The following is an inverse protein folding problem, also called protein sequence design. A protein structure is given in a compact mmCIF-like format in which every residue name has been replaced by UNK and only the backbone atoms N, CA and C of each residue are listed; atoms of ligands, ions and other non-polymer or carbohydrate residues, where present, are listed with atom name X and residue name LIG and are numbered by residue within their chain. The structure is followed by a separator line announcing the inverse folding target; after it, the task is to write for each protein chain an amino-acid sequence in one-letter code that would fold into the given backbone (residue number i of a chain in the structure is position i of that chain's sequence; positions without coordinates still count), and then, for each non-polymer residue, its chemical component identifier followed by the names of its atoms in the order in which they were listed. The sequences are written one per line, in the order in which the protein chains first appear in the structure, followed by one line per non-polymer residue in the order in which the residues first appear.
data_IF_036444582731
#
_entry.id   IF_036444582731
#
_cell.length_a   1.000
_cell.length_b   1.000
_cell.length_c   1.000
_cell.angle_alpha   90.00
_cell.angle_beta   90.00
_cell.angle_gamma   90.00
#
_symmetry.space_group_name_H-M   'P 1'
#
loop_
_entity.id
_entity.type
_entity.pdbx_description
1 polymer ?
#
# COMPACT_ATOMS: atom_id res chain seq x y z
N UNK A 1 15.82 1.86 0.33
CA UNK A 1 14.40 2.15 0.70
C UNK A 1 13.56 1.37 1.86
N UNK A 2 13.33 2.38 3.12
CA UNK A 2 12.65 1.53 3.72
C UNK A 2 11.24 1.84 3.64
N UNK A 3 10.48 0.68 3.50
CA UNK A 3 8.89 0.95 3.25
C UNK A 3 8.23 1.67 4.62
N UNK A 4 8.36 3.11 4.44
CA UNK A 4 7.61 4.00 5.55
C UNK A 4 6.28 3.97 5.47
N UNK A 5 5.38 3.14 4.38
CA UNK A 5 4.22 3.63 4.56
C UNK A 5 2.97 3.03 5.18
N UNK A 6 3.41 2.07 5.92
CA UNK A 6 3.20 1.16 7.35
C UNK A 6 2.39 2.63 8.28
N UNK A 7 3.53 3.57 8.24
CA UNK A 7 3.15 4.45 9.28
C UNK A 7 2.28 5.41 8.97
N UNK A 8 1.70 5.69 7.64
CA UNK A 8 0.29 6.22 7.54
C UNK A 8 -0.65 5.54 7.01
N UNK A 9 -0.42 4.44 6.80
CA UNK A 9 -1.31 3.09 6.20
C UNK A 9 -2.18 2.25 6.99
N UNK A 10 -1.02 1.97 8.23
CA UNK A 10 -1.85 1.06 9.22
C UNK A 10 -1.86 1.96 10.77
N UNK A 11 -0.19 2.27 11.10
CA UNK A 11 -0.91 3.52 12.39
C UNK A 11 -1.55 4.60 12.53
N UNK A 12 -1.93 5.17 11.41
CA UNK A 12 -3.12 5.81 11.18
C UNK A 12 -3.83 5.68 11.26
N UNK A 13 -4.49 4.46 11.87
CA UNK A 13 -5.81 3.85 11.15
C UNK A 13 -6.48 3.12 13.13
N UNK A 14 -8.19 2.72 12.11
CA UNK A 14 -8.19 1.78 13.15
C UNK A 14 -8.04 0.20 13.42
N UNK A 15 -6.91 -0.12 12.73
CA UNK A 15 -6.03 -1.23 12.62
C UNK A 15 -5.07 -1.57 13.29
N UNK A 16 -4.35 -0.36 13.99
CA UNK A 16 -2.99 -0.72 14.81
C UNK A 16 -3.02 0.52 15.49
N UNK A 17 -1.64 0.28 16.53
CA UNK A 17 -1.50 1.30 16.76
C UNK A 17 0.28 1.24 17.14
N UNK A 18 1.11 2.30 17.17
CA UNK A 18 2.37 2.83 17.06
C UNK A 18 3.01 1.55 17.43
N UNK A 19 3.07 0.82 18.93
CA UNK A 19 3.38 -0.29 19.46
C UNK A 19 4.93 0.46 19.49
N UNK A 20 5.73 -0.45 19.86
CA UNK A 20 7.30 -0.38 20.44
C UNK A 20 7.48 0.00 21.69
N UNK A 21 8.54 0.70 22.33
CA UNK A 21 8.11 1.27 23.65
C UNK A 21 7.79 2.55 24.33
N UNK A 22 7.42 2.69 25.31
CA UNK A 22 7.13 3.95 25.63
C UNK A 22 8.50 5.22 24.96
N UNK A 23 7.72 5.99 24.68
CA UNK A 23 8.94 7.28 23.99
C UNK A 23 9.78 6.74 22.69
N UNK A 24 9.57 5.28 23.08
CA UNK A 24 10.43 5.05 20.86
C UNK A 24 9.67 5.58 20.31
N UNK A 25 10.22 6.45 19.16
CA UNK A 25 9.79 6.60 17.76
C UNK A 25 8.55 7.78 18.09
N UNK A 26 8.51 8.60 19.06
CA UNK A 26 7.86 9.47 19.51
C UNK A 26 6.73 10.29 18.30
N UNK A 27 7.65 10.49 17.21
CA UNK A 27 7.36 11.02 15.88
C UNK A 27 6.23 9.92 15.16
N UNK A 28 6.57 8.68 15.32
CA UNK A 28 5.45 7.68 14.38
C UNK A 28 4.53 8.10 15.81
N UNK A 29 4.03 8.29 17.09
CA UNK A 29 2.74 8.35 18.09
C UNK A 29 1.99 9.09 17.88
N UNK A 30 2.78 10.37 17.18
CA UNK A 30 2.38 12.24 16.43
C UNK A 30 1.73 11.40 15.46
N UNK A 31 1.84 10.78 14.06
CA UNK A 31 1.30 10.20 13.69
C UNK A 31 -0.10 9.27 13.89
N UNK A 32 0.10 8.50 14.82
CA UNK A 32 -0.77 7.73 15.32
C UNK A 32 -1.94 8.21 15.84
N UNK A 33 -1.92 9.65 16.53
CA UNK A 33 -2.65 10.15 17.60
C UNK A 33 -2.92 11.17 16.32
N UNK A 34 -2.78 11.74 15.30
CA UNK A 34 -3.04 12.82 14.39
C UNK A 34 -2.36 13.99 15.13
N UNK A 35 -1.36 14.16 15.57
CA UNK A 35 -1.23 15.49 16.48
C UNK A 35 0.70 15.90 15.54
N UNK A 36 1.17 15.14 14.40
CA UNK A 36 2.10 14.94 13.99
C UNK A 36 2.18 16.72 13.43
N UNK A 37 2.87 17.34 13.31
CA UNK A 37 3.68 19.02 13.09
C UNK A 37 4.57 18.82 11.78
N UNK A 38 4.50 20.09 10.78
CA UNK A 38 5.28 20.03 9.96
C UNK A 38 7.06 19.84 10.28
N UNK A 39 7.38 19.76 11.56
CA UNK A 39 8.55 19.18 11.92
C UNK A 39 8.82 17.87 12.10
N UNK A 40 8.00 17.49 11.83
CA UNK A 40 8.04 15.75 12.58
C UNK A 40 8.95 15.11 10.98
N UNK A 41 9.79 14.33 11.52
CA UNK A 41 11.02 13.87 10.96
C UNK A 41 10.50 12.82 10.10
N UNK A 42 9.73 11.78 10.48
CA UNK A 42 8.84 10.60 9.43
C UNK A 42 8.26 11.14 8.15
N UNK A 43 7.91 12.58 8.22
CA UNK A 43 7.15 13.15 7.40
C UNK A 43 7.99 13.56 6.55
N UNK A 44 8.81 14.41 6.69
CA UNK A 44 10.27 15.19 6.29
C UNK A 44 10.97 13.82 5.57
N UNK A 45 11.10 12.42 6.34
CA UNK A 45 11.85 11.23 5.49
C UNK A 45 10.79 11.02 4.30
N UNK A 46 9.65 10.55 4.56
CA UNK A 46 8.66 10.26 3.39
C UNK A 46 8.79 11.22 2.33
N UNK A 47 8.39 12.34 2.35
CA UNK A 47 8.68 13.72 1.56
C UNK A 47 9.92 13.47 0.84
N UNK A 48 11.03 13.61 1.36
CA UNK A 48 12.68 13.48 0.31
C UNK A 48 12.41 12.03 -0.67
N UNK A 49 12.08 10.93 0.34
CA UNK A 49 12.30 9.71 -0.62
C UNK A 49 11.70 9.56 -1.73
N UNK A 50 10.21 10.05 -1.65
CA UNK A 50 9.72 10.04 -2.66
C UNK A 50 9.69 11.36 -3.42
N UNK A 51 10.27 12.41 -3.55
CA UNK A 51 10.60 13.40 -4.62
C UNK A 51 12.10 13.01 -4.88
N UNK A 52 12.96 12.58 -4.00
CA UNK A 52 13.92 11.53 -5.05
C UNK A 52 13.86 10.74 -6.14
N UNK A 53 12.49 10.40 -5.27
CA UNK A 53 12.33 8.66 -6.59
C UNK A 53 11.69 9.50 -8.25
N UNK A 54 10.94 10.57 -7.83
CA UNK A 54 10.32 11.43 -8.80
C UNK A 54 11.77 11.73 -9.65
N UNK A 55 12.58 12.77 -8.75
CA UNK A 55 13.68 13.36 -9.67
C UNK A 55 14.54 12.59 -10.48
N UNK A 56 14.61 11.11 -10.00
CA UNK A 56 14.94 10.31 -10.36
C UNK A 56 14.48 9.84 -11.79
N UNK A 57 13.13 9.47 -11.80
CA UNK A 57 12.21 9.35 -12.66
C UNK A 57 12.10 10.60 -14.04
N UNK A 58 12.60 11.68 -13.73
CA UNK A 58 12.08 13.26 -14.31
C UNK A 58 13.66 12.84 -15.10
N UNK A 59 14.64 12.26 -14.62
CA UNK A 59 16.05 12.17 -15.18
C UNK A 59 15.69 11.51 -16.08
N UNK A 60 15.48 10.23 -16.09
CA UNK A 60 14.96 9.25 -17.02
C UNK A 60 14.27 9.44 -18.11
N UNK A 61 13.24 10.02 -17.91
CA UNK A 61 12.46 10.74 -19.38
C UNK A 61 12.80 11.87 -19.83
N UNK A 62 13.40 12.45 -19.23
CA UNK A 62 14.33 13.53 -19.81
C UNK A 62 15.35 12.97 -20.62
N UNK A 63 16.35 12.52 -19.87
CA UNK A 63 17.97 12.12 -20.48
C UNK A 63 17.66 11.38 -21.62
N UNK A 64 16.89 10.12 -21.22
CA UNK A 64 16.86 8.92 -22.73
C UNK A 64 16.51 9.46 -24.22
N UNK A 65 15.79 11.09 -23.91
CA UNK A 65 15.78 10.81 -25.16
C UNK A 65 16.52 11.02 -26.22
N UNK A 66 17.70 11.73 -25.73
CA UNK A 66 18.70 11.55 -27.05
C UNK A 66 20.44 10.84 -26.75
N UNK A 67 19.17 9.34 -25.68
CA UNK A 67 20.21 8.63 -26.18
C UNK A 67 20.89 7.80 -27.32
N UNK A 68 21.69 7.22 -27.69
CA UNK A 68 21.91 6.37 -28.84
C UNK A 68 21.43 5.07 -28.21
N UNK A 69 20.28 4.18 -28.36
CA UNK A 69 19.75 3.04 -27.72
C UNK A 69 18.83 2.58 -29.14
N UNK A 70 18.15 1.30 -29.06
CA UNK A 70 17.16 0.79 -29.43
C UNK A 70 15.88 1.89 -28.63
N UNK A 71 14.98 1.81 -29.77
CA UNK A 71 13.44 2.50 -29.97
C UNK A 71 12.89 2.00 -28.82
N UNK A 72 12.46 0.76 -28.89
CA UNK A 72 11.52 -0.33 -28.49
C UNK A 72 11.99 -0.21 -26.92
N UNK A 73 13.54 -0.24 -26.45
CA UNK A 73 13.69 -0.32 -25.28
C UNK A 73 13.75 0.85 -24.33
N UNK A 74 14.38 2.14 -25.23
CA UNK A 74 14.08 3.52 -25.13
C UNK A 74 12.60 3.42 -24.58
N UNK A 75 12.05 3.19 -25.11
CA UNK A 75 9.77 3.92 -24.79
C UNK A 75 10.04 2.64 -23.76
N UNK A 76 10.50 1.97 -23.62
CA UNK A 76 9.81 0.90 -22.05
C UNK A 76 10.32 1.51 -20.92
N UNK A 77 12.30 2.35 -21.06
CA UNK A 77 12.93 2.62 -19.29
C UNK A 77 11.62 4.44 -19.74
N UNK A 78 11.14 4.89 -20.61
CA UNK A 78 10.49 6.43 -20.11
C UNK A 78 9.13 5.67 -19.43
N UNK A 79 8.23 4.67 -19.82
CA UNK A 79 7.39 4.18 -19.50
C UNK A 79 7.16 3.94 -18.08
N UNK A 80 8.52 3.00 -17.43
CA UNK A 80 8.91 2.56 -16.62
C UNK A 80 9.26 3.74 -15.65
N UNK A 81 10.15 4.72 -15.96
CA UNK A 81 9.96 6.01 -15.08
C UNK A 81 8.83 7.06 -15.01
N UNK A 82 7.97 6.75 -15.85
CA UNK A 82 6.38 6.90 -15.74
C UNK A 82 5.77 6.90 -14.99
N UNK A 83 5.83 5.27 -14.78
CA UNK A 83 4.62 3.95 -13.65
C UNK A 83 5.14 4.66 -12.17
N UNK A 84 6.53 4.96 -11.65
CA UNK A 84 7.63 4.79 -10.67
C UNK A 84 7.18 6.72 -10.29
N UNK A 85 6.99 7.78 -11.09
CA UNK A 85 6.83 8.75 -11.22
C UNK A 85 5.12 8.84 -10.89
N UNK A 86 4.34 8.44 -11.32
CA UNK A 86 2.83 8.16 -10.98
C UNK A 86 2.63 7.71 -9.81
N UNK A 87 3.50 6.78 -9.18
CA UNK A 87 3.50 5.47 -8.31
C UNK A 87 3.64 6.51 -6.77
N UNK A 88 4.83 7.45 -7.33
CA UNK A 88 5.08 8.54 -5.82
C UNK A 88 4.45 9.46 -5.59
N UNK A 89 3.86 10.34 -6.80
CA UNK A 89 2.73 11.07 -7.11
C UNK A 89 1.65 10.36 -6.20
N UNK A 90 0.81 9.25 -6.49
CA UNK A 90 0.10 8.60 -6.11
C UNK A 90 0.07 8.65 -4.23
N UNK A 91 1.07 8.72 -3.82
CA UNK A 91 1.17 8.10 -2.20
C UNK A 91 1.67 9.71 -2.16
N UNK A 92 2.21 10.72 -2.46
CA UNK A 92 2.06 11.87 -2.06
C UNK A 92 0.92 12.66 -2.35
N UNK A 93 -0.11 12.94 -3.03
CA UNK A 93 -1.64 13.27 -2.97
C UNK A 93 -2.83 12.14 -1.85
N UNK A 94 -2.52 11.13 -1.42
CA UNK A 94 -2.96 10.71 -0.28
C UNK A 94 -2.90 10.83 0.67
N UNK A 95 -1.61 11.42 1.05
CA UNK A 95 -0.99 11.96 2.40
C UNK A 95 -1.16 13.06 2.47
N UNK A 96 -0.37 14.18 1.47
CA UNK A 96 -0.32 15.51 2.35
C UNK A 96 -1.27 16.15 0.82
N UNK A 97 -1.83 15.89 0.23
CA UNK A 97 -2.90 16.66 -1.01
C UNK A 97 -2.39 17.51 -1.71
N UNK A 98 -2.79 18.84 -1.71
CA UNK A 98 -1.59 19.51 -2.40
C UNK A 98 -0.03 19.82 -2.07
N UNK A 99 0.69 19.01 -3.85
CA UNK A 99 2.05 19.23 -3.49
C UNK A 99 2.79 19.85 -4.84
N UNK A 100 4.07 20.11 -4.64
CA UNK A 100 4.47 20.80 -5.72
C UNK A 100 4.64 19.32 -6.64
N UNK A 101 4.02 20.01 -7.89
CA UNK A 101 4.33 18.82 -9.55
C UNK A 101 5.60 18.83 -10.25
N UNK A 102 6.49 18.28 -9.69
CA UNK A 102 7.80 19.02 -10.06
C UNK A 102 8.13 17.61 -11.24
N UNK A 103 7.61 17.72 -12.77
CA UNK A 103 8.16 17.03 -13.60
C UNK A 103 9.33 17.49 -14.60
N UNK A 104 9.93 17.98 -14.11
CA UNK A 104 11.60 17.86 -14.96
C UNK A 104 12.70 17.86 -14.63
N UNK A 105 13.86 17.15 -15.28
CA UNK A 105 14.82 17.23 -14.00
C UNK A 105 15.52 18.17 -12.90
N UNK A 106 16.06 17.54 -11.75
CA UNK A 106 16.06 18.42 -10.73
C UNK A 106 17.38 19.79 -11.40
N UNK A 107 18.01 19.56 -12.31
CA UNK A 107 18.89 21.26 -12.36
C UNK A 107 17.78 21.70 -13.54
N UNK A 108 16.72 21.74 -13.51
CA UNK A 108 15.60 22.67 -14.81
C UNK A 108 14.95 23.68 -14.08
N UNK A 109 15.35 24.71 -14.52
CA UNK A 109 14.88 26.02 -13.96
C UNK A 109 13.09 26.35 -13.57
N UNK A 110 12.74 25.26 -14.51
CA UNK A 110 11.66 25.08 -14.15
C UNK A 110 10.75 24.26 -12.88
N UNK A 111 11.78 23.87 -11.92
CA UNK A 111 11.40 22.49 -11.17
C UNK A 111 12.28 23.62 -9.85
N UNK A 112 12.26 25.22 -9.99
CA UNK A 112 12.60 25.87 -8.64
C UNK A 112 11.39 26.83 -8.65
N UNK A 113 11.22 26.69 -7.47
CA UNK A 113 9.93 27.43 -6.77
C UNK A 113 8.58 27.17 -7.42
N UNK A 114 8.69 25.37 -7.28
CA UNK A 114 7.08 25.15 -7.92
C UNK A 114 5.73 24.69 -6.24
N UNK A 115 4.83 26.47 -7.02
CA UNK A 115 3.71 26.50 -6.32
C UNK A 115 2.98 24.73 -5.78
N UNK A 116 2.13 24.99 -4.69
CA UNK A 116 1.42 24.01 -4.66
C UNK A 116 0.53 23.39 -5.54
N UNK A 117 0.21 22.31 -6.39
CA UNK A 117 -0.68 21.89 -7.57
C UNK A 117 -2.22 21.52 -7.13
N UNK A 118 -3.30 21.40 -7.42
CA UNK A 118 -4.49 21.08 -7.20
C UNK A 118 -4.77 19.23 -6.78
N UNK A 119 -5.30 19.03 -6.10
CA UNK A 119 -5.42 17.68 -5.78
C UNK A 119 -5.89 16.75 -7.47
N UNK A 120 -6.81 17.42 -8.07
CA UNK A 120 -7.34 17.28 -9.55
C UNK A 120 -6.00 17.35 -10.47
N UNK A 121 -4.86 18.31 -10.20
CA UNK A 121 -4.29 18.21 -11.30
C UNK A 121 -3.47 17.35 -11.02
N UNK A 122 -2.97 17.09 -10.01
CA UNK A 122 -1.90 15.77 -9.13
C UNK A 122 -2.38 14.46 -9.90
N UNK A 123 -3.37 14.50 -9.65
CA UNK A 123 -4.40 12.78 -10.72
C UNK A 123 -4.48 13.10 -12.07
N UNK A 124 -4.72 13.90 -12.60
CA UNK A 124 -4.69 14.40 -13.89
C UNK A 124 -2.96 13.78 -14.88
N UNK A 125 -2.07 14.37 -13.47
CA UNK A 125 -0.79 13.56 -14.57
C UNK A 125 -0.85 12.42 -14.04
N UNK A 126 -0.86 11.35 -12.61
CA UNK A 126 -1.20 10.13 -12.66
C UNK A 126 -1.80 9.46 -13.42
N UNK A 127 -2.86 9.77 -13.59
CA UNK A 127 -3.51 8.86 -14.50
C UNK A 127 -2.85 9.17 -15.99
N UNK A 128 -2.15 10.13 -16.72
CA UNK A 128 -1.44 10.19 -17.83
C UNK A 128 -0.35 9.51 -17.24
N UNK A 129 1.01 9.57 -16.69
CA UNK A 129 1.82 8.67 -16.55
C UNK A 129 1.61 7.41 -16.63
N UNK A 130 0.13 6.42 -15.84
CA UNK A 130 0.43 5.35 -16.10
C UNK A 130 -0.39 4.63 -17.46
N UNK A 131 -1.50 6.00 -17.84
CA UNK A 131 -1.81 5.47 -19.58
C UNK A 131 -0.81 5.41 -20.42
N UNK A 132 0.44 6.64 -20.13
CA UNK A 132 1.32 6.72 -21.43
C UNK A 132 2.64 5.08 -20.67
N UNK A 133 2.31 4.38 -19.71
CA UNK A 133 3.07 3.12 -19.32
C UNK A 133 2.49 1.94 -19.88
N UNK A 134 0.82 1.88 -20.54
CA UNK A 134 0.49 0.80 -20.80
C UNK A 134 1.10 0.41 -21.63
N UNK A 135 2.66 0.75 -22.27
CA UNK A 135 2.94 -0.20 -23.54
C UNK A 135 4.25 -0.89 -22.70
N UNK A 136 4.16 -0.43 -21.53
CA UNK A 136 5.41 -2.04 -20.56
C UNK A 136 4.78 -3.15 -21.24
N UNK A 137 5.91 -4.05 -21.08
CA UNK A 137 5.55 -5.78 -21.42
C UNK A 137 4.60 -5.89 -20.05
N UNK A 138 3.81 -7.16 -20.55
CA UNK A 138 2.79 -8.12 -19.83
C UNK A 138 3.74 -8.25 -18.77
N UNK A 139 5.00 -9.38 -19.09
CA UNK A 139 6.07 -9.51 -18.18
C UNK A 139 7.07 -9.81 -18.34
N UNK A 140 7.96 -10.16 -17.50
CA UNK A 140 9.48 -9.64 -17.77
C UNK A 140 10.33 -11.67 -17.42
N UNK A 141 11.63 -11.65 -17.96
CA UNK A 141 12.12 -12.50 -17.38
C UNK A 141 12.65 -12.73 -15.99
N UNK A 142 12.20 -13.99 -15.00
CA UNK A 142 12.48 -14.48 -13.63
C UNK A 142 13.76 -13.55 -13.22
N UNK A 143 14.61 -12.57 -13.66
CA UNK A 143 15.85 -12.26 -13.69
C UNK A 143 15.23 -10.60 -13.24
N UNK A 144 14.75 -10.17 -13.59
CA UNK A 144 14.04 -8.89 -14.31
C UNK A 144 12.92 -9.01 -13.18
N UNK A 145 12.53 -9.66 -12.33
CA UNK A 145 11.40 -9.58 -10.91
C UNK A 145 11.58 -8.00 -10.64
N UNK A 146 10.27 -7.66 -9.98
CA UNK A 146 10.03 -6.59 -9.92
C UNK A 146 9.80 -4.95 -10.81
N UNK A 147 9.94 -5.47 -11.79
CA UNK A 147 10.10 -4.35 -12.86
C UNK A 147 8.03 -4.25 -13.37
N UNK A 148 7.65 -3.21 -13.16
CA UNK A 148 6.21 -2.64 -13.40
C UNK A 148 6.38 -2.56 -15.04
N UNK A 149 5.15 -4.05 -14.52
CA UNK A 149 4.48 -4.33 -16.56
C UNK A 149 3.15 -3.81 -16.32
N UNK A 150 2.63 -4.28 -17.79
CA UNK A 150 1.36 -3.14 -18.13
C UNK A 150 0.11 -3.72 -16.92
N UNK A 151 0.36 -4.80 -16.77
CA UNK A 151 -0.43 -5.36 -15.28
C UNK A 151 -0.42 -4.18 -14.47
N UNK A 152 0.74 -3.58 -14.02
CA UNK A 152 0.76 -2.95 -12.99
C UNK A 152 0.38 -1.55 -13.08
N UNK A 153 0.48 -0.83 -14.79
CA UNK A 153 0.15 0.09 -14.74
C UNK A 153 -1.80 0.03 -15.28
N UNK A 154 -2.14 -0.46 -15.50
CA UNK A 154 -3.87 -0.81 -15.49
C UNK A 154 -3.89 -0.14 -13.85
N UNK A 155 -3.52 -1.44 -13.20
CA UNK A 155 -3.92 -1.83 -11.67
C UNK A 155 -3.66 -0.63 -10.92
N UNK A 156 -2.92 0.44 -10.66
CA UNK A 156 -2.31 1.45 -10.43
C UNK A 156 -3.30 2.41 -10.62
N UNK A 157 -3.73 2.18 -12.41
CA UNK A 157 -4.60 3.48 -12.97
C UNK A 157 -5.82 3.31 -12.52
N UNK A 158 -6.59 1.98 -12.74
CA UNK A 158 -8.08 1.74 -11.47
C UNK A 158 -7.92 2.21 -10.19
N UNK A 159 -6.95 2.17 -9.68
CA UNK A 159 -7.01 2.20 -8.16
C UNK A 159 -6.94 4.04 -8.03
N UNK A 160 -5.93 4.75 -8.66
CA UNK A 160 -5.89 6.10 -8.80
C UNK A 160 -7.59 6.86 -9.23
N UNK A 161 -8.30 6.00 -10.50
CA UNK A 161 -9.51 6.51 -10.84
C UNK A 161 -10.54 6.18 -9.67
N UNK A 162 -10.43 5.27 -9.04
CA UNK A 162 -10.87 4.45 -7.91
C UNK A 162 -11.12 5.66 -6.75
N UNK A 163 -10.33 6.35 -6.53
CA UNK A 163 -9.78 7.40 -4.97
C UNK A 163 -10.51 8.48 -5.55
N UNK A 164 -10.66 8.71 -6.82
CA UNK A 164 -11.06 10.29 -7.20
C UNK A 164 -12.61 9.78 -7.80
N UNK A 165 -13.27 8.59 -7.09
CA UNK A 165 -14.81 8.32 -7.40
C UNK A 165 -15.30 8.02 -8.80
N UNK A 166 -14.14 7.86 -9.82
CA UNK A 166 -14.37 7.61 -11.36
C UNK A 166 -14.38 6.49 -11.86
N UNK A 167 -15.90 5.77 -11.32
CA UNK A 167 -15.97 4.17 -10.95
C UNK A 167 -16.34 3.29 -12.47
N UNK A 168 -16.62 4.33 -13.23
CA UNK A 168 -16.31 3.65 -14.32
C UNK A 168 -15.23 3.73 -15.30
N UNK A 169 -14.69 4.36 -15.26
CA UNK A 169 -13.17 4.67 -15.93
C UNK A 169 -12.75 3.16 -15.02
N UNK A 170 -12.33 3.66 -13.60
CA UNK A 170 -11.70 2.29 -13.05
C UNK A 170 -11.94 0.74 -13.10
N UNK A 171 -13.38 0.63 -13.54
CA UNK A 171 -13.70 -0.39 -14.55
C UNK A 171 -13.47 -1.09 -15.54
N UNK A 172 -13.31 -0.27 -16.51
CA UNK A 172 -12.51 -0.16 -17.48
C UNK A 172 -11.00 -0.37 -17.60
N UNK A 173 -10.48 0.23 -16.52
CA UNK A 173 -9.01 -0.17 -16.43
C UNK A 173 -8.78 -1.44 -15.74
N UNK A 174 -9.79 -1.96 -14.65
CA UNK A 174 -9.49 -3.17 -14.54
C UNK A 174 -10.02 -4.35 -15.27
N UNK A 175 -11.08 -4.34 -16.44
CA UNK A 175 -11.47 -5.07 -17.79
C UNK A 175 -9.84 -5.33 -18.41
N UNK A 176 -9.25 -4.22 -18.42
CA UNK A 176 -7.93 -4.19 -19.25
C UNK A 176 -6.75 -4.98 -18.68
N UNK A 177 -6.59 -4.85 -17.41
CA UNK A 177 -6.37 -6.05 -16.90
C UNK A 177 -6.38 -7.10 -16.71
N UNK A 178 -7.58 -7.43 -16.50
CA UNK A 178 -7.82 -8.78 -16.36
C UNK A 178 -7.75 -9.56 -18.10
N UNK A 179 -8.40 -8.69 -19.05
CA UNK A 179 -8.16 -9.09 -20.46
C UNK A 179 -6.49 -9.39 -20.50
N UNK A 180 -5.80 -9.37 -19.90
CA UNK A 180 -4.34 -9.63 -20.33
C UNK A 180 -4.22 -11.46 -19.80
N UNK A 181 -5.47 -11.95 -18.85
CA UNK A 181 -4.96 -13.26 -18.49
C UNK A 181 -4.30 -13.94 -17.21
N UNK A 182 -3.73 -13.18 -16.70
CA UNK A 182 -2.40 -13.55 -15.64
C UNK A 182 -2.43 -13.72 -14.89
N UNK A 183 -3.70 -12.98 -13.87
CA UNK A 183 -3.78 -12.82 -12.77
C UNK A 183 -4.76 -13.74 -12.16
N UNK A 184 -4.90 -14.06 -11.34
CA UNK A 184 -5.82 -14.78 -10.31
C UNK A 184 -5.26 -14.87 -9.00
N UNK A 185 -5.83 -15.24 -8.06
CA UNK A 185 -6.25 -15.43 -6.35
C UNK A 185 -5.02 -16.48 -5.77
N UNK A 186 -3.72 -16.47 -5.51
CA UNK A 186 -3.17 -17.74 -4.69
C UNK A 186 -3.77 -18.28 -3.13
N UNK A 187 -2.96 -19.22 -2.83
CA UNK A 187 -3.03 -19.44 -1.24
C UNK A 187 -2.81 -17.96 -0.53
N UNK A 188 -3.65 -17.82 0.22
CA UNK A 188 -3.08 -16.47 0.91
C UNK A 188 -2.10 -16.68 2.07
N UNK A 189 -1.79 -17.71 2.56
CA UNK A 189 -0.22 -17.72 3.60
C UNK A 189 0.61 -17.92 2.48
N UNK A 190 0.65 -18.01 1.05
CA UNK A 190 1.92 -18.08 0.35
C UNK A 190 2.36 -16.84 -0.02
N UNK A 191 1.62 -16.00 -0.14
CA UNK A 191 1.86 -14.90 -0.81
C UNK A 191 2.78 -14.04 0.24
N UNK A 192 3.04 -14.11 1.36
CA UNK A 192 3.54 -13.37 2.24
C UNK A 192 4.95 -14.34 2.74
N UNK A 193 5.41 -14.91 1.97
CA UNK A 193 6.96 -16.39 1.85
C UNK A 193 7.93 -15.45 0.83
N UNK A 194 9.05 -15.75 1.73
CA UNK A 194 9.92 -15.60 0.80
C UNK A 194 9.74 -16.03 -0.36
N UNK A 195 10.08 -16.12 -1.81
CA UNK A 195 10.28 -16.79 -3.16
C UNK A 195 9.21 -16.82 -3.49
N UNK A 196 8.22 -16.35 -3.06
CA UNK A 196 6.44 -16.07 -3.73
C UNK A 196 6.75 -14.82 -4.01
N UNK A 197 7.43 -13.56 -4.56
CA UNK A 197 7.40 -12.41 -5.47
C UNK A 197 6.83 -12.20 -6.61
N UNK A 198 7.28 -13.88 -7.11
CA UNK A 198 6.09 -13.76 -8.59
C UNK A 198 4.87 -14.33 -8.55
N UNK A 199 4.37 -14.55 -7.48
CA UNK A 199 2.66 -15.28 -7.33
C UNK A 199 2.19 -14.67 -8.57
N UNK A 200 1.24 -15.74 -9.05
CA UNK A 200 -0.33 -15.15 -9.95
C UNK A 200 -0.68 -13.58 -9.27
N UNK A 201 -0.76 -14.11 -8.35
CA UNK A 201 -1.91 -13.01 -7.58
C UNK A 201 -1.18 -11.42 -7.80
N UNK A 202 0.39 -11.47 -7.48
CA UNK A 202 1.45 -10.46 -7.66
C UNK A 202 1.26 -9.57 -8.64
N UNK A 203 0.52 -8.32 -8.40
CA UNK A 203 0.49 -7.34 -9.79
C UNK A 203 1.67 -6.15 -9.87
N UNK A 204 2.36 -6.15 -8.90
CA UNK A 204 3.28 -4.90 -8.56
C UNK A 204 4.17 -5.31 -6.99
N UNK A 205 5.13 -5.50 -6.95
CA UNK A 205 5.74 -5.63 -5.76
C UNK A 205 7.42 -4.59 -5.50
N UNK A 206 7.79 -4.51 -4.77
CA UNK A 206 9.05 -3.59 -4.32
C UNK A 206 9.52 -5.01 -3.49
N UNK A 207 10.45 -5.31 -4.58
CA UNK A 207 11.70 -6.73 -4.29
C UNK A 207 13.15 -6.08 -3.27
N UNK A 208 13.18 -7.25 -2.88
CA UNK A 208 14.77 -6.77 -1.65
C UNK A 208 15.44 -8.19 -1.75
N UNK A 209 16.77 -7.68 -1.68
CA UNK A 209 17.70 -8.54 -1.76
C UNK A 209 18.59 -8.98 -0.40
N UNK A 210 18.47 -9.72 0.42
CA UNK A 210 19.33 -10.16 1.50
C UNK A 210 20.40 -10.08 1.36
N UNK A 211 21.83 -9.95 2.45
CA UNK A 211 22.95 -9.99 2.04
C UNK A 211 23.92 -9.18 1.23
N UNK A 212 23.47 -7.74 0.22
CA UNK A 212 23.81 -7.28 -0.33
C UNK A 212 24.42 -5.86 0.18
N UNK A 213 25.44 -5.56 -0.49
CA UNK A 213 26.44 -4.36 -0.43
C UNK A 213 26.77 -3.15 -1.94
N UNK A 214 26.18 -2.49 -1.18
CA UNK A 214 24.99 -1.58 -0.83
C UNK A 214 23.84 -2.53 -0.52
N UNK A 215 23.36 -2.37 0.45
CA UNK A 215 21.83 -2.94 1.20
C UNK A 215 20.77 -2.56 0.71
N UNK A 216 20.02 -3.73 0.03
CA UNK A 216 18.88 -3.66 -1.01
C UNK A 216 17.97 -4.63 0.22
N UNK A 217 17.74 -4.49 1.06
CA UNK A 217 16.95 -5.18 1.97
C UNK A 217 15.73 -4.76 2.69
N UNK A 218 15.12 -4.93 3.05
CA UNK A 218 13.39 -4.87 3.74
C UNK A 218 13.53 -5.37 5.41
N UNK A 219 14.00 -3.67 5.97
CA UNK A 219 13.59 -3.39 7.04
C UNK A 219 12.87 -3.90 7.78
N UNK A 220 11.45 -3.66 7.37
CA UNK A 220 10.13 -4.02 7.45
C UNK A 220 9.68 -5.44 8.61
N UNK A 221 10.95 -6.80 8.44
CA UNK A 221 11.15 -7.42 9.07
C UNK A 221 11.45 -7.60 10.76
N UNK A 222 11.91 -6.45 10.88
CA UNK A 222 12.79 -6.11 11.95
C UNK A 222 11.73 -5.11 13.19
N UNK A 223 11.15 -4.01 11.87
CA UNK A 223 10.44 -2.98 12.40
C UNK A 223 9.02 -3.25 13.11
N UNK A 224 8.81 -4.80 12.63
CA UNK A 224 7.35 -5.66 13.08
C UNK A 224 7.36 -7.01 13.81
N UNK A 225 8.79 -7.22 13.75
CA UNK A 225 8.70 -8.55 15.02
C UNK A 225 9.03 -7.85 16.03
N UNK A 226 8.64 -9.34 17.09
CA UNK A 226 9.02 -9.16 18.55
C UNK A 226 10.37 -9.08 18.96
N UNK A 227 10.80 -8.62 20.38
CA UNK A 227 12.06 -8.42 20.88
C UNK A 227 12.78 -9.32 20.51
N UNK A 228 11.85 -9.93 21.47
CA UNK A 228 12.96 -12.12 21.38
C UNK A 228 13.33 -12.24 19.94
N UNK A 229 13.11 -11.48 18.72
CA UNK A 229 13.64 -12.00 17.61
C UNK A 229 14.41 -10.74 16.99
N UNK A 230 14.90 -9.86 18.03
CA UNK A 230 15.78 -8.67 17.74
C UNK A 230 14.64 -7.59 17.09
N UNK A 231 13.23 -7.97 16.98
CA UNK A 231 13.06 -6.73 16.44
C UNK A 231 12.06 -5.81 17.59
N UNK A 232 11.49 -4.52 16.66
CA UNK A 232 11.35 -3.37 17.24
C UNK A 232 9.60 -3.35 18.15
N UNK A 233 8.85 -4.39 17.57
CA UNK A 233 7.50 -4.82 17.92
C UNK A 233 6.61 -3.00 17.59
N UNK A 234 6.56 -2.82 16.39
CA UNK A 234 5.83 -1.55 16.13
C UNK A 234 4.84 -2.50 15.07
N UNK A 235 4.16 -1.02 15.00
CA UNK A 235 2.47 -1.31 14.00
C UNK A 235 2.03 -2.68 14.84
N UNK A 236 1.39 -2.77 15.60
CA UNK A 236 0.50 -3.47 16.59
C UNK A 236 -0.77 -3.56 16.38
N UNK A 237 -1.12 -4.10 15.62
CA UNK A 237 -3.10 -4.85 15.25
C UNK A 237 -3.85 -4.80 16.67
N UNK A 238 -5.03 -3.74 15.85
CA UNK A 238 -6.19 -3.50 16.83
C UNK A 238 -6.73 -4.52 17.26
N UNK A 239 -7.44 -4.34 18.86
CA UNK A 239 -8.60 -5.44 19.23
C UNK A 239 -9.78 -5.21 18.14
N UNK A 240 -9.92 -3.98 18.12
CA UNK A 240 -11.12 -3.88 16.67
C UNK A 240 -10.57 -4.27 15.25
N UNK A 241 -9.61 -4.60 15.02
CA UNK A 241 -9.53 -5.15 13.34
C UNK A 241 -9.48 -6.92 13.88
N UNK A 242 -9.37 -7.35 15.17
CA UNK A 242 -9.11 -8.91 15.14
C UNK A 242 -11.05 -9.00 15.60
N UNK A 243 -11.68 -8.26 16.02
CA UNK A 243 -13.18 -8.61 16.41
C UNK A 243 -14.02 -8.00 14.88
N UNK A 244 -13.47 -8.09 13.52
CA UNK A 244 -14.52 -8.13 12.62
C UNK A 244 -14.25 -9.52 11.70
N UNK A 245 -13.46 -10.24 12.58
CA UNK A 245 -13.33 -11.66 11.92
C UNK A 245 -14.57 -12.87 12.59
N UNK A 246 -15.84 -12.28 12.22
CA UNK A 246 -17.44 -13.09 12.97
C UNK A 246 -17.33 -14.33 12.36
N UNK A 247 -17.37 -14.44 11.20
CA UNK A 247 -17.75 -15.09 10.22
C UNK A 247 -16.71 -16.45 10.75
N UNK A 248 -17.37 -17.78 10.37
CA UNK A 248 -16.74 -18.86 10.10
C UNK A 248 -16.76 -19.54 8.82
N UNK A 249 -15.64 -20.08 7.95
CA UNK A 249 -14.89 -20.81 7.22
C UNK A 249 -16.49 -21.59 7.05
N UNK A 250 -17.11 -22.65 6.25
CA UNK A 250 -17.89 -23.65 5.76
C UNK A 250 -17.43 -24.58 6.36
N UNK A 251 -16.80 -24.90 6.85
CA UNK A 251 -16.18 -26.57 7.50
C UNK A 251 -16.15 -26.03 9.15
N UNK A 252 -16.98 -25.03 9.52
CA UNK A 252 -16.59 -24.22 10.88
C UNK A 252 -15.52 -23.59 11.73
N UNK A 253 -14.51 -23.73 10.71
CA UNK A 253 -13.09 -23.17 11.06
C UNK A 253 -13.07 -21.52 11.33
N UNK A 254 -12.35 -21.27 11.92
CA UNK A 254 -11.94 -19.66 11.75
C UNK A 254 -11.31 -19.36 10.56
N UNK A 255 -11.39 -18.10 10.23
CA UNK A 255 -11.29 -16.98 8.95
C UNK A 255 -10.09 -17.37 8.88
N UNK A 256 -9.32 -18.04 7.79
CA UNK A 256 -7.72 -18.20 7.67
C UNK A 256 -6.68 -17.00 7.80
N UNK A 257 -7.56 -16.11 7.61
CA UNK A 257 -6.55 -14.85 7.18
C UNK A 257 -6.01 -13.78 8.48
N UNK A 258 -7.40 -14.29 9.83
CA UNK A 258 -6.61 -13.62 10.98
C UNK A 258 -5.69 -14.63 11.37
N UNK A 259 -4.97 -15.81 11.56
CA UNK A 259 -3.60 -16.27 12.45
C UNK A 259 -2.79 -15.93 10.74
N UNK A 260 -3.07 -15.63 9.60
CA UNK A 260 -2.32 -15.88 8.67
C UNK A 260 -1.29 -14.41 8.34
N UNK A 261 -2.54 -13.47 8.85
CA UNK A 261 -2.27 -11.97 9.16
C UNK A 261 -1.27 -11.35 10.65
N UNK A 262 -1.89 -11.82 11.71
CA UNK A 262 -1.21 -11.36 13.13
C UNK A 262 -0.93 -12.97 13.52
N UNK A 263 -0.22 -12.40 14.90
CA UNK A 263 0.35 -13.44 15.73
C UNK A 263 -0.45 -13.54 16.90
N UNK A 264 -1.06 -14.33 17.46
CA UNK A 264 -2.36 -14.26 18.84
C UNK A 264 -2.03 -15.12 20.00
N UNK A 265 -2.19 -14.48 21.12
CA UNK A 265 -1.64 -15.95 22.20
C UNK A 265 -2.23 -17.23 22.33
N UNK A 266 -1.34 -18.15 22.03
CA UNK A 266 -1.21 -19.13 22.20
C UNK A 266 -1.29 -20.07 20.52
N UNK A 267 -1.44 -19.04 19.19
CA UNK A 267 -1.04 -19.43 18.12
C UNK A 267 -0.24 -20.11 17.49
N UNK A 268 -0.19 -20.30 16.65
CA UNK A 268 1.67 -20.47 15.94
C UNK A 268 2.19 -19.16 15.46
N UNK A 269 2.75 -18.86 15.65
CA UNK A 269 3.86 -17.99 15.17
C UNK A 269 4.84 -18.44 14.18
N UNK A 270 6.05 -17.75 13.58
CA UNK A 270 6.97 -18.21 12.74
C UNK A 270 7.76 -19.05 13.65
N UNK A 271 8.81 -19.44 12.76
CA UNK A 271 10.49 -20.33 13.28
C UNK A 271 9.35 -21.66 14.24
N UNK A 272 8.04 -22.20 14.03
CA UNK A 272 7.56 -23.49 15.00
C UNK A 272 7.26 -23.00 16.49
N UNK A 273 7.36 -21.29 16.43
CA UNK A 273 7.36 -20.82 17.93
C UNK A 273 5.58 -20.48 18.05
N UNK A 274 5.30 -20.65 19.32
CA UNK A 274 3.67 -20.09 19.60
C UNK A 274 4.32 -18.16 20.35
N UNK A 275 3.06 -17.72 19.52
CA UNK A 275 3.19 -16.33 19.87
C UNK A 275 2.53 -16.45 21.37
N UNK A 276 3.52 -15.06 21.92
CA UNK A 276 2.49 -14.98 23.35
C UNK A 276 2.30 -13.24 23.18
N UNK A 277 0.77 -13.06 23.86
CA UNK A 277 0.36 -11.46 23.93
C UNK A 277 1.64 -10.48 24.80
N UNK A 278 2.31 -10.92 25.62
CA UNK A 278 3.26 -10.29 26.13
C UNK A 278 4.58 -9.67 25.33
N UNK A 279 4.41 -9.96 23.81
CA UNK A 279 5.55 -9.71 23.05
C UNK A 279 4.82 -8.27 22.52
N UNK A 280 3.72 -7.91 22.51
CA UNK A 280 3.17 -6.60 22.41
C UNK A 280 2.77 -5.71 23.20
N UNK A 281 2.04 -4.65 23.04
CA UNK A 281 1.31 -3.45 23.49
C UNK A 281 -0.03 -3.65 23.66
N UNK A 282 -0.53 -4.94 22.32
CA UNK A 282 -2.14 -5.12 21.91
C UNK A 282 -2.31 -6.44 22.67
N UNK A 283 -1.13 -7.23 22.48
CA UNK A 283 -1.04 -8.84 22.33
C UNK A 283 -1.20 -9.34 21.64
N UNK A 284 -0.74 -8.48 20.23
CA UNK A 284 -0.87 -8.76 18.75
C UNK A 284 0.50 -8.14 18.19
N UNK A 285 0.67 -8.82 17.18
CA UNK A 285 1.86 -8.15 16.09
C UNK A 285 1.59 -8.60 14.60
N UNK A 286 1.70 -7.96 13.89
CA UNK A 286 1.49 -8.07 12.42
C UNK A 286 2.57 -8.88 11.97
N UNK A 287 2.05 -10.53 11.08
CA UNK A 287 2.60 -11.32 10.62
C UNK A 287 3.36 -11.19 9.02
N UNK A 288 2.08 -10.64 8.35
CA UNK A 288 2.28 -10.43 7.14
C UNK A 288 4.15 -9.81 6.24
N UNK A 289 4.78 -9.31 7.21
CA UNK A 289 6.02 -9.03 6.59
C UNK A 289 6.99 -9.33 7.33
N UNK A 290 6.71 -10.68 8.01
CA UNK A 290 7.66 -11.07 9.24
C UNK A 290 8.24 -12.32 8.26
N UNK A 291 9.71 -12.63 8.29
CA UNK A 291 10.51 -13.28 7.92
C UNK A 291 10.71 -14.71 8.92
N UNK A 292 10.81 -16.22 9.03
CA UNK A 292 10.98 -16.65 10.05
C UNK A 292 12.78 -16.73 10.58
N UNK A 293 13.07 -16.48 11.67
CA UNK A 293 14.57 -16.32 11.59
C UNK A 293 15.59 -17.45 11.41
N UNK A 294 14.84 -18.94 10.70
CA UNK A 294 15.80 -19.61 10.08
C UNK A 294 16.19 -18.93 8.38
N UNK A 295 15.87 -18.17 7.60
CA UNK A 295 15.70 -16.89 6.60
C UNK A 295 16.33 -16.00 6.77
N UNK A 296 16.19 -15.60 7.99
CA UNK A 296 17.45 -14.09 7.91
C UNK A 296 18.79 -14.58 9.12
N UNK A 297 19.75 -13.85 8.40
CA UNK A 297 20.90 -14.14 10.08
C UNK A 297 20.24 -13.05 10.92
N UNK A 298 20.65 -13.93 12.27
CA UNK A 298 19.96 -13.46 13.32
C UNK A 298 20.11 -12.62 14.34
N UNK A 299 21.57 -12.21 13.98
CA UNK A 299 22.50 -11.02 14.31
C UNK A 299 21.70 -9.30 12.79
N UNK A 300 21.30 -10.07 12.19
CA UNK A 300 20.34 -8.69 10.65
C UNK A 300 19.29 -9.11 10.90
N UNK A 301 18.53 -8.97 11.40
CA UNK A 301 16.98 -9.13 11.43
C UNK A 301 16.20 -7.82 10.60
N UNK A 302 17.06 -6.54 10.41
CA UNK A 302 16.65 -5.56 8.95
C UNK A 302 17.24 -6.28 7.60
N UNK A 303 17.63 -7.36 7.71
CA UNK A 303 18.21 -7.95 6.19
C UNK A 303 17.19 -8.83 5.96
N UNK A 304 15.84 -8.59 5.53
CA UNK A 304 14.68 -9.17 4.85
C UNK A 304 15.27 -8.90 3.35
N UNK A 305 14.62 -9.99 2.89
CA UNK A 305 14.56 -10.77 1.42
C UNK A 305 12.68 -10.46 0.82
N UNK A 306 11.92 -10.22 1.95
CA UNK A 306 10.38 -10.61 1.83
C UNK A 306 9.89 -9.51 0.98
N UNK A 307 9.96 -9.47 -0.30
CA UNK A 307 8.94 -8.42 -1.05
C UNK A 307 8.02 -7.67 -0.12
N UNK A 308 7.79 -6.67 -0.46
CA UNK A 308 6.35 -6.05 -0.37
C UNK A 308 5.79 -5.79 -1.14
N UNK A 309 4.45 -6.43 -1.10
CA UNK A 309 3.30 -6.30 -2.20
C UNK A 309 2.57 -5.68 -2.23
N UNK A 310 2.61 -4.52 -3.39
CA UNK A 310 1.80 -3.19 -3.33
C UNK A 310 0.40 -3.36 -3.57
N UNK A 311 0.56 -4.13 -5.35
CA UNK A 311 -0.87 -4.20 -5.82
C UNK A 311 -0.73 -5.88 -5.96
N UNK A 312 -1.92 -6.12 -5.74
CA UNK A 312 -2.19 -7.79 -6.20
C UNK A 312 -3.92 -8.06 -6.35
N UNK A 313 -4.30 -8.96 -7.13
CA UNK A 313 -5.06 -9.45 -8.06
C UNK A 313 -6.66 -9.59 -6.99
N UNK A 314 -6.50 -9.33 -5.37
CA UNK A 314 -7.79 -9.27 -4.66
C UNK A 314 -7.82 -8.06 -4.23
N UNK A 315 -7.01 -7.32 -4.54
CA UNK A 315 -7.64 -5.56 -4.05
C UNK A 315 -8.25 -5.17 -5.74
N UNK A 316 -7.78 -5.82 -6.90
CA UNK A 316 -8.42 -5.18 -7.88
C UNK A 316 -9.73 -6.16 -7.76
N UNK A 317 -9.93 -7.55 -7.30
CA UNK A 317 -11.17 -7.63 -7.27
C UNK A 317 -12.28 -6.95 -6.04
N UNK A 318 -11.84 -6.45 -5.04
CA UNK A 318 -12.63 -5.82 -3.99
C UNK A 318 -12.57 -4.02 -4.77
N UNK A 319 -11.14 -3.50 -5.37
CA UNK A 319 -12.21 -2.30 -6.14
C UNK A 319 -13.37 -2.57 -7.37
N UNK A 320 -13.42 -4.05 -8.33
CA UNK A 320 -14.40 -4.54 -8.99
C UNK A 320 -15.67 -4.42 -8.45
N UNK A 321 -15.29 -5.11 -7.28
CA UNK A 321 -16.74 -4.83 -6.39
C UNK A 321 -17.53 -3.52 -5.98
N UNK A 322 -16.63 -3.15 -5.76
CA UNK A 322 -16.90 -1.69 -4.81
C UNK A 322 -17.41 -0.60 -6.34
N UNK A 323 -16.52 -0.54 -6.93
CA UNK A 323 -16.95 0.11 -8.83
C UNK A 323 -18.65 -0.14 -9.02
N UNK A 324 -18.76 -1.62 -8.85
CA UNK A 324 -19.88 -2.13 -9.63
C UNK A 324 -21.33 -1.61 -8.86
N UNK A 325 -21.05 -1.48 -6.86
CA UNK A 325 -22.12 -1.57 -6.16
C UNK A 325 -22.03 0.29 -6.31
N UNK A 326 -21.45 1.30 -6.46
CA UNK A 326 -21.27 2.75 -6.34
C UNK A 326 -21.78 2.86 -7.77
N UNK A 327 -21.73 2.48 -8.78
CA UNK A 327 -22.51 2.34 -10.03
C UNK A 327 -24.24 1.72 -9.90
N UNK A 328 -24.57 1.59 -8.81
CA UNK A 328 -26.02 1.29 -8.79
C UNK A 328 -26.42 -0.56 -8.95
N UNK A 329 -24.84 -1.27 -9.33
CA UNK A 329 -24.90 -2.83 -9.76
C UNK A 329 -24.73 -3.83 -8.47
N UNK A 330 -24.92 -4.04 -6.83
CA UNK A 330 -24.85 -4.83 -6.16
C UNK A 330 -24.76 -6.32 -6.39
N UNK A 331 -25.49 -6.84 -7.74
CA UNK A 331 -25.62 -7.97 -8.20
C UNK A 331 -25.01 -8.14 -8.89
N UNK A 332 -23.73 -7.29 -9.70
CA UNK A 332 -22.54 -7.85 -10.47
C UNK A 332 -20.83 -7.51 -9.12
N UNK A 333 -21.78 -6.88 -7.97
CA UNK A 333 -20.33 -6.85 -7.03
C UNK A 333 -20.46 -8.49 -6.68
N UNK A 334 -21.86 -9.30 -6.21
CA UNK A 334 -21.51 -10.31 -6.06
C UNK A 334 -20.32 -11.33 -6.39
N UNK A 335 -20.13 -11.59 -7.60
CA UNK A 335 -18.96 -12.53 -8.60
C UNK A 335 -17.56 -11.94 -7.46
N UNK A 336 -17.20 -10.88 -8.00
CA UNK A 336 -15.52 -10.48 -7.29
C UNK A 336 -15.30 -10.45 -5.75
N UNK A 337 -16.42 -9.91 -4.78
CA UNK A 337 -16.13 -10.09 -3.43
C UNK A 337 -16.61 -11.88 -2.98
N UNK A 338 -16.99 -12.95 -3.68
CA UNK A 338 -17.32 -14.10 -3.59
C UNK A 338 -16.15 -14.79 -3.84
N UNK A 339 -15.21 -14.31 -4.87
CA UNK A 339 -14.15 -14.92 -5.04
C UNK A 339 -13.09 -14.51 -4.19
N UNK A 340 -12.91 -13.82 -3.50
CA UNK A 340 -11.98 -13.38 -2.07
C UNK A 340 -12.76 -14.45 -1.22
N UNK A 341 -13.92 -13.55 -0.98
CA UNK A 341 -14.56 -14.90 0.59
C UNK A 341 -14.21 -16.20 -0.13
N UNK A 342 -14.65 -16.55 -1.04
CA UNK A 342 -14.02 -18.23 -1.61
C UNK A 342 -12.87 -18.78 -0.93
N UNK A 343 -12.01 -17.78 -1.44
CA UNK A 343 -10.48 -18.07 -1.05
C UNK A 343 -10.13 -18.19 0.40
N UNK A 344 -10.70 -17.59 1.02
CA UNK A 344 -10.48 -17.22 2.50
C UNK A 344 -11.83 -18.72 3.38
N UNK A 345 -12.26 -19.11 2.33
CA UNK A 345 -13.26 -20.38 3.21
C UNK A 345 -14.59 -20.31 3.17
N UNK A 346 -15.24 -18.40 3.35
CA UNK A 346 -16.12 -17.91 3.51
C UNK A 346 -17.51 -18.53 2.65
N UNK A 347 -18.65 -18.64 2.81
CA UNK A 347 -19.55 -18.93 2.04
C UNK A 347 -19.89 -17.55 0.90
N UNK A 348 -20.72 -17.33 0.05
CA UNK A 348 -20.78 -16.72 -0.87
C UNK A 348 -22.35 -15.52 -0.36
N UNK A 349 -22.17 -14.44 -0.63
CA UNK A 349 -22.97 -13.29 -0.62
C UNK A 349 -23.94 -13.56 -1.82
N UNK A 350 -25.50 -13.04 -2.02
CA UNK A 350 -26.36 -12.40 -2.38
C UNK A 350 -27.35 -12.05 -1.73
N UNK A 351 -28.10 -11.40 -2.97
CA UNK A 351 -29.24 -10.31 -3.09
C UNK A 351 -29.31 -9.31 -2.10
N UNK A 352 -28.03 -8.57 -1.78
CA UNK A 352 -27.83 -7.66 -0.93
C UNK A 352 -28.60 -5.99 -1.57
N UNK A 353 -28.95 -5.32 -0.63
CA UNK A 353 -29.13 -4.05 -1.44
C UNK A 353 -28.00 -3.39 -1.50
N UNK A 354 -27.72 -2.22 -2.30
CA UNK A 354 -26.06 -1.57 -2.12
C UNK A 354 -25.86 -1.07 -1.15
N UNK A 355 -26.38 -0.59 -0.27
CA UNK A 355 -25.77 0.06 1.29
C UNK A 355 -25.68 -1.28 2.02
N UNK A 356 -26.12 -2.85 1.90
CA UNK A 356 -25.78 -3.81 2.69
C UNK A 356 -24.05 -4.20 1.98
N UNK A 357 -23.78 -4.13 0.50
CA UNK A 357 -23.30 -4.86 -0.34
C UNK A 357 -21.66 -3.57 0.11
N UNK A 358 -22.43 -2.50 0.34
CA UNK A 358 -21.25 -1.31 0.16
C UNK A 358 -20.34 -1.89 1.63
N UNK A 359 -21.10 -2.31 2.75
CA UNK A 359 -20.79 -2.61 4.20
C UNK A 359 -19.87 -3.74 4.13
N UNK A 360 -20.66 -4.81 3.18
CA UNK A 360 -19.94 -5.90 3.10
C UNK A 360 -18.31 -5.85 2.44
N UNK A 361 -18.33 -5.03 1.14
CA UNK A 361 -17.16 -5.11 0.51
C UNK A 361 -16.19 -4.21 1.43
N UNK A 362 -16.94 -3.46 2.15
CA UNK A 362 -15.34 -2.56 3.17
C UNK A 362 -15.15 -3.28 4.01
N UNK A 363 -15.48 -4.36 5.06
CA UNK A 363 -15.68 -5.26 5.83
C UNK A 363 -14.50 -6.56 5.34
N UNK A 364 -14.71 -6.99 4.10
CA UNK A 364 -13.85 -7.86 3.66
C UNK A 364 -12.35 -7.24 2.76
N UNK A 365 -12.38 -5.94 2.35
CA UNK A 365 -11.29 -4.99 1.91
C UNK A 365 -10.67 -5.05 3.49
N UNK A 366 -11.01 -4.47 4.35
CA UNK A 366 -10.45 -4.57 5.81
C UNK A 366 -9.68 -5.91 6.45
N UNK A 367 -10.68 -7.23 6.24
CA UNK A 367 -9.96 -8.80 6.55
C UNK A 367 -8.80 -8.80 5.61
N UNK A 368 -9.22 -8.63 3.99
CA UNK A 368 -8.43 -9.21 3.17
C UNK A 368 -6.96 -8.52 3.02
N UNK A 369 -6.99 -7.25 3.70
CA UNK A 369 -5.57 -6.13 3.02
C UNK A 369 -5.40 -5.79 4.23
N UNK A 370 -5.46 -6.33 5.15
CA UNK A 370 -5.14 -5.50 6.77
C UNK A 370 -3.91 -5.65 6.76
N UNK A 371 -2.63 -4.74 7.23
CA UNK A 371 -1.50 -4.59 7.26
C UNK A 371 -0.46 -4.75 5.92
N UNK A 372 -1.57 -4.52 5.00
CA UNK A 372 -1.04 -4.10 3.75
C UNK A 372 -0.58 -2.78 3.00
N UNK A 373 -1.17 -1.67 4.35
CA UNK A 373 -0.86 -0.10 4.83
C UNK A 373 -1.91 0.27 3.50
N UNK A 374 -3.52 0.32 3.70
CA UNK A 374 -4.37 0.74 3.03
C UNK A 374 -5.80 1.09 3.95
N UNK A 375 -5.66 0.70 5.30
CA UNK A 375 -6.58 1.42 5.93
C UNK A 375 -7.19 2.66 6.04
N UNK A 376 -6.40 3.34 6.57
CA UNK A 376 -6.09 4.83 6.23
C UNK A 376 -6.78 5.33 5.36
N UNK A 377 -5.85 5.14 3.98
CA UNK A 377 -6.24 5.62 2.61
C UNK A 377 -7.82 5.65 2.24
N UNK A 378 -8.16 4.14 2.63
CA UNK A 378 -9.66 3.73 2.44
C UNK A 378 -10.56 4.57 3.35
N UNK A 379 -10.12 4.58 4.80
CA UNK A 379 -11.48 5.43 5.29
C UNK A 379 -11.51 7.11 5.01
N UNK A 380 -10.26 8.15 4.83
CA UNK A 380 -10.19 8.93 3.82
C UNK A 380 -11.19 8.71 2.35
N UNK A 381 -10.93 8.21 1.59
CA UNK A 381 -11.51 8.07 0.41
C UNK A 381 -12.99 8.14 0.80
N UNK A 382 -13.59 7.66 1.55
CA UNK A 382 -14.97 6.54 1.84
C UNK A 382 -15.35 7.79 2.71
N UNK A 383 -14.89 8.66 3.27
CA UNK A 383 -15.42 9.95 3.52
C UNK A 383 -15.58 10.19 5.02
N UNK A 384 -15.76 11.54 5.25
CA UNK A 384 -15.58 12.02 6.88
C UNK A 384 -16.72 11.44 7.99
N UNK A 385 -17.71 10.86 7.73
CA UNK A 385 -18.30 10.04 8.65
C UNK A 385 -17.87 8.46 8.77
N UNK A 386 -17.99 7.70 7.97
CA UNK A 386 -16.59 6.17 7.61
C UNK A 386 -15.03 6.95 8.44
N UNK A 387 -14.63 7.72 8.37
CA UNK A 387 -13.26 8.22 8.96
C UNK A 387 -13.72 8.34 10.31
N UNK A 388 -14.25 9.12 10.93
CA UNK A 388 -14.92 9.56 12.47
C UNK A 388 -15.36 8.63 13.25
N UNK A 389 -16.32 7.73 12.29
CA UNK A 389 -16.50 6.20 13.33
C UNK A 389 -15.81 5.55 13.72
N UNK A 390 -14.64 5.42 12.79
CA UNK A 390 -13.52 4.36 12.91
C UNK A 390 -12.44 4.89 13.72
N UNK A 391 -12.08 5.87 13.14
CA UNK A 391 -10.64 6.72 14.27
C UNK A 391 -11.25 7.19 15.40
N UNK A 392 -12.66 7.43 15.60
CA UNK A 392 -12.83 7.80 17.04
C UNK A 392 -13.12 9.26 17.32
N UNK A 393 -13.10 9.63 18.86
CA UNK A 393 -13.52 10.86 19.07
C UNK A 393 -12.29 11.87 18.97
N UNK A 394 -11.13 11.65 19.15
CA UNK A 394 -9.79 11.83 18.94
C UNK A 394 -9.29 12.43 17.76
N UNK A 395 -10.20 11.80 16.75
CA UNK A 395 -9.82 12.03 15.30
C UNK A 395 -10.37 13.90 14.93
N UNK A 396 -9.71 14.85 14.14
CA UNK A 396 -10.31 15.92 13.42
C UNK A 396 -10.08 15.89 12.19
N UNK A 397 -11.61 15.47 11.73
CA UNK A 397 -11.50 15.71 10.33
C UNK A 397 -11.63 17.22 9.72
N UNK A 398 -10.32 17.25 8.61
CA UNK A 398 -10.58 18.57 7.77
C UNK A 398 -11.05 18.36 6.60
N UNK A 399 -11.35 19.78 5.72
CA UNK A 399 -12.69 20.22 5.10
C UNK A 399 -11.54 19.58 3.73
N UNK A 400 -11.41 19.25 2.38
CA UNK A 400 -12.44 17.99 2.04
C UNK A 400 -12.55 16.77 2.79
N UNK A 401 -10.79 16.54 3.23
CA UNK A 401 -10.51 15.05 4.00
C UNK A 401 -9.37 15.85 4.74
N UNK A 402 -8.87 15.04 5.75
CA UNK A 402 -7.93 15.30 6.66
C UNK A 402 -5.94 14.84 5.61
N UNK A 403 -5.51 15.41 5.94
CA UNK A 403 -4.09 15.37 5.01
C UNK A 403 -2.46 15.47 6.39
N UNK A 404 -1.83 14.99 6.08
CA UNK A 404 -1.00 15.66 7.05
C UNK A 404 0.17 16.51 6.84
N UNK A 405 0.70 17.52 7.85
CA UNK A 405 1.40 18.67 6.91
C UNK A 405 2.46 18.41 6.12
N UNK A 406 2.49 19.22 5.58
CA UNK A 406 3.70 19.66 4.42
C UNK A 406 5.42 19.58 4.96
N UNK A 407 6.36 19.53 4.94
CA UNK A 407 7.35 18.93 6.14
C UNK A 407 8.27 20.68 5.97
N UNK A 408 8.17 20.94 7.16
CA UNK A 408 8.79 22.59 7.53
C UNK A 408 9.84 22.49 6.35
N UNK A 409 11.00 21.85 5.80
CA UNK A 409 12.34 21.75 5.16
C UNK A 409 11.82 22.37 3.76
N UNK A 410 10.82 21.70 3.15
CA UNK A 410 9.66 22.52 2.26
C UNK A 410 9.09 23.31 2.18
N UNK A 411 8.83 23.80 3.27
CA UNK A 411 7.99 25.36 3.26
C UNK A 411 9.02 26.28 3.79
N UNK A 412 10.16 25.93 4.38
CA UNK A 412 11.22 26.74 4.23
C UNK A 412 12.38 27.02 3.04
N UNK A 413 12.25 25.81 2.49
CA UNK A 413 13.54 26.43 0.90
C UNK A 413 12.39 26.56 -0.28
N UNK A 414 11.35 25.92 -0.75
CA UNK A 414 10.55 26.76 -1.59
C UNK A 414 9.54 27.94 -1.63
N UNK A 415 10.10 28.55 -2.11
CA UNK A 415 9.55 30.38 -2.06
C UNK A 415 8.17 30.36 -2.84
N UNK A 416 7.86 28.85 -4.02
CA UNK A 416 6.50 28.59 -4.90
C UNK A 416 5.09 28.46 -3.79
N UNK A 417 5.81 28.48 -3.11
CA UNK A 417 4.75 27.88 -2.12
C UNK A 417 4.40 28.71 -0.94
N UNK A 418 5.29 29.80 -0.61
CA UNK A 418 4.81 31.09 0.09
C UNK A 418 4.05 32.20 -0.99
#
# INVERSE_FOLDING_TARGET
YSINLWKFGDVASDDAVKGGNDGDQAEIGYIDDFTAQSDNGVIAEFWQNTYETISRANNVIDGIKNTPMDATKKEQMIAEAKFLRAYSYFQLVNIFGEVPLKLYPQNSDKNIYVGLSSVEGIYTQIEKDLTDAVVLPVSYAVTETGRATRGAAYGLLAKAQLYQKKYGEALTSIQNLESLNLYDLDSYENLFKLGNENSIETIFAICFLSNQVPTCSNALNQWLAPSIESGYFFDNPTQSWVDIFTEKQTDGSDDLRLDASIGRDGKAWLNDNTFSSSWSSTGYLVKKHNQPLSEVDAGRKGDGGLAYIYLRYADILLMKAECQNELHHPDLAEAPLNRVRNRAGLADISGKTESEMRSLIRTERRKELGFEFHRFFDLMRWGKEVATEALGPEFTWTEPRYYFPLPQTELDSNLGIK
#
